data_IF_155905553191
#
_entry.id   IF_155905553191
#
_cell.length_a   1.000
_cell.length_b   1.000
_cell.length_c   1.000
_cell.angle_alpha   90.00
_cell.angle_beta   90.00
_cell.angle_gamma   90.00
#
_symmetry.space_group_name_H-M   'P 1'
#
loop_
_entity.id
_entity.type
_entity.pdbx_description
1 polymer ?
#
# COMPACT_ATOMS: atom_id res chain seq x y z
N UNK A 1 5.81 -20.12 14.95
CA UNK A 1 4.66 -20.36 13.90
C UNK A 1 5.15 -21.12 12.44
N UNK A 2 4.30 -22.17 12.22
CA UNK A 2 4.43 -23.00 11.02
C UNK A 2 4.51 -22.04 10.25
N UNK A 3 5.07 -22.14 8.56
CA UNK A 3 5.04 -21.24 7.40
C UNK A 3 3.94 -22.26 6.78
N UNK A 4 2.63 -21.24 6.39
CA UNK A 4 1.53 -22.07 5.65
C UNK A 4 2.08 -21.95 4.32
N UNK A 5 2.37 -22.57 3.51
CA UNK A 5 2.39 -22.42 1.94
C UNK A 5 1.38 -22.96 1.06
N UNK A 6 1.06 -22.92 0.68
CA UNK A 6 -0.57 -22.90 -0.44
C UNK A 6 0.25 -23.58 -1.85
N UNK A 7 -0.63 -24.49 -2.15
CA UNK A 7 0.12 -25.46 -3.61
C UNK A 7 -1.11 -25.13 -4.40
N UNK A 8 -1.21 -24.51 -5.48
CA UNK A 8 -2.02 -24.70 -6.88
C UNK A 8 -1.69 -25.66 -7.51
N UNK A 9 -2.57 -26.18 -8.72
CA UNK A 9 -2.24 -27.00 -9.72
C UNK A 9 -3.56 -27.33 -10.54
N UNK A 10 -3.52 -27.37 -11.24
CA UNK A 10 -4.78 -28.04 -12.28
C UNK A 10 -5.31 -29.83 -11.76
N UNK A 11 -6.41 -30.27 -11.99
CA UNK A 11 -6.87 -31.37 -11.43
C UNK A 11 -5.66 -32.30 -12.10
N UNK A 12 -5.06 -32.33 -13.30
CA UNK A 12 -4.38 -33.03 -14.03
C UNK A 12 -3.24 -32.94 -13.91
N UNK A 13 -2.50 -31.73 -12.96
CA UNK A 13 -1.33 -31.35 -12.28
C UNK A 13 -1.53 -32.26 -10.96
N UNK A 14 -2.18 -32.48 -10.58
CA UNK A 14 -2.24 -33.03 -9.01
C UNK A 14 -1.79 -33.89 -8.23
N UNK A 15 -0.94 -35.09 -9.07
CA UNK A 15 0.05 -35.74 -8.96
C UNK A 15 1.54 -35.02 -8.27
N UNK A 16 1.63 -34.18 -9.18
CA UNK A 16 2.74 -33.16 -8.80
C UNK A 16 2.54 -32.92 -7.42
N UNK A 17 1.27 -31.93 -7.43
CA UNK A 17 1.16 -31.20 -5.86
C UNK A 17 1.09 -31.98 -5.15
N UNK A 18 0.89 -32.75 -4.81
CA UNK A 18 0.79 -33.92 -3.78
C UNK A 18 2.73 -34.14 -3.49
N UNK A 19 3.14 -34.62 -4.89
CA UNK A 19 4.88 -34.77 -4.59
C UNK A 19 5.46 -33.86 -3.72
N UNK A 20 4.72 -32.27 -3.98
CA UNK A 20 5.48 -31.48 -3.48
C UNK A 20 4.61 -31.03 -2.14
N UNK A 21 3.66 -31.54 -1.51
CA UNK A 21 3.27 -31.51 -0.36
C UNK A 21 4.05 -32.13 0.52
N UNK A 22 4.39 -33.44 -0.12
CA UNK A 22 5.23 -34.23 0.55
C UNK A 22 6.52 -33.60 0.97
N UNK A 23 7.51 -33.10 0.04
CA UNK A 23 8.47 -32.30 -0.20
C UNK A 23 8.59 -31.37 0.81
N UNK A 24 7.44 -30.07 1.04
CA UNK A 24 7.70 -29.24 1.60
C UNK A 24 7.27 -30.01 3.16
N UNK A 25 6.33 -30.95 3.33
CA UNK A 25 6.22 -31.22 5.09
C UNK A 25 7.19 -32.05 5.28
N UNK A 26 8.12 -32.36 4.73
CA UNK A 26 9.60 -33.45 4.97
C UNK A 26 10.88 -31.93 5.72
N UNK A 27 10.54 -30.58 5.25
CA UNK A 27 11.70 -29.42 5.71
C UNK A 27 10.91 -29.30 6.51
N UNK A 28 10.16 -29.89 8.14
CA UNK A 28 9.68 -30.09 9.04
C UNK A 28 8.92 -28.56 9.47
N UNK A 29 8.94 -27.52 9.39
CA UNK A 29 8.44 -26.01 9.53
C UNK A 29 7.85 -25.35 8.63
N UNK A 30 6.93 -26.55 8.00
CA UNK A 30 6.43 -25.76 6.67
C UNK A 30 4.79 -26.77 6.76
N UNK A 31 3.95 -25.73 6.69
CA UNK A 31 2.41 -26.38 6.55
C UNK A 31 2.03 -26.53 5.18
N UNK A 32 2.25 -27.11 4.31
CA UNK A 32 1.41 -27.13 2.47
C UNK A 32 0.41 -27.58 2.82
N UNK A 33 -0.37 -26.23 1.94
CA UNK A 33 -2.11 -26.59 1.99
C UNK A 33 -2.34 -26.90 0.60
N UNK A 34 -2.93 -27.58 0.23
CA UNK A 34 -3.28 -28.08 -1.29
C UNK A 34 -4.55 -27.12 -1.88
N UNK A 35 -4.72 -27.10 -2.98
CA UNK A 35 -5.67 -26.19 -3.86
C UNK A 35 -7.09 -27.65 -3.20
N UNK A 36 -6.96 -28.33 -3.44
CA UNK A 36 -8.41 -29.56 -2.57
C UNK A 36 -8.62 -29.14 -1.59
N UNK A 37 -7.99 -28.40 -0.68
CA UNK A 37 -8.59 -28.10 0.59
C UNK A 37 -9.20 -27.18 1.21
N UNK A 38 -9.45 -26.42 -0.32
CA UNK A 38 -9.78 -24.53 0.16
C UNK A 38 -11.36 -24.56 -0.34
N UNK A 39 -11.49 -25.49 -1.40
CA UNK A 39 -13.17 -25.33 -2.25
C UNK A 39 -13.81 -25.92 -1.93
N UNK A 40 -14.65 -24.99 -0.57
CA UNK A 40 -16.40 -25.63 -0.01
C UNK A 40 -17.05 -25.05 -0.83
N UNK A 41 -18.54 -25.92 -0.78
CA UNK A 41 -19.48 -25.47 -1.57
C UNK A 41 -20.25 -24.18 -1.68
N UNK A 42 -20.58 -23.24 -2.39
CA UNK A 42 -20.84 -21.80 -2.16
C UNK A 42 -19.90 -20.73 -2.12
N UNK A 43 -18.64 -20.87 -2.23
CA UNK A 43 -17.32 -20.05 -2.67
C UNK A 43 -17.29 -20.20 -4.32
N UNK A 44 -16.76 -18.99 -4.98
CA UNK A 44 -16.32 -19.01 -6.01
C UNK A 44 -14.79 -19.02 -5.65
N UNK A 45 -14.37 -19.46 -7.08
CA UNK A 45 -12.43 -19.47 -7.01
C UNK A 45 -11.75 -18.41 -6.19
N UNK A 46 -11.70 -17.53 -6.91
CA UNK A 46 -11.58 -16.44 -6.59
C UNK A 46 -11.50 -16.00 -5.16
N UNK A 47 -12.92 -16.22 -3.81
CA UNK A 47 -13.18 -15.90 -3.10
C UNK A 47 -12.44 -17.04 -2.08
N UNK A 48 -12.49 -18.57 -2.48
CA UNK A 48 -11.86 -19.03 -1.50
C UNK A 48 -9.52 -18.63 -1.59
N UNK A 49 -9.41 -18.62 -2.90
CA UNK A 49 -8.57 -17.98 -2.98
C UNK A 49 -7.68 -17.01 -1.93
N UNK A 50 -8.18 -15.65 -1.83
CA UNK A 50 -8.12 -14.89 -0.78
C UNK A 50 -7.84 -14.47 0.34
N UNK A 51 -8.99 -15.65 0.76
CA UNK A 51 -9.41 -16.30 2.07
C UNK A 51 -7.91 -16.88 2.43
N UNK A 52 -7.38 -18.32 1.56
CA UNK A 52 -6.31 -18.81 1.81
C UNK A 52 -5.40 -17.95 2.02
N UNK A 53 -5.27 -16.75 1.08
CA UNK A 53 -3.50 -16.30 1.02
C UNK A 53 -3.55 -15.13 2.45
N UNK A 54 -4.88 -14.87 3.25
CA UNK A 54 -4.55 -14.66 4.33
C UNK A 54 -4.11 -15.40 5.81
N UNK A 55 -4.28 -16.65 5.09
CA UNK A 55 -3.50 -17.57 5.80
C UNK A 55 -1.63 -18.62 5.49
N UNK A 56 -1.66 -18.06 4.28
CA UNK A 56 -0.51 -18.49 3.47
C UNK A 56 1.07 -17.59 3.55
N UNK A 57 2.01 -18.11 4.12
CA UNK A 57 3.06 -16.66 3.83
C UNK A 57 3.32 -16.74 2.26
N UNK A 58 3.57 -17.68 1.70
CA UNK A 58 3.93 -18.35 0.31
C UNK A 58 3.05 -19.03 -0.65
N UNK A 59 3.25 -19.56 -2.01
CA UNK A 59 2.80 -20.50 -2.87
C UNK A 59 3.51 -20.84 -3.65
N UNK A 60 3.41 -22.13 -4.26
CA UNK A 60 3.89 -23.49 -5.09
C UNK A 60 2.80 -23.35 -6.41
N UNK A 61 2.79 -23.03 -7.46
CA UNK A 61 2.03 -23.82 -8.75
C UNK A 61 2.64 -24.37 -9.40
N UNK A 62 2.07 -25.60 -9.53
CA UNK A 62 2.35 -27.05 -10.50
C UNK A 62 1.58 -26.32 -12.06
N UNK A 63 2.74 -25.48 -13.16
CA UNK A 63 2.52 -25.70 -14.56
C UNK A 63 2.83 -27.02 -15.09
N UNK A 64 1.85 -27.55 -15.13
CA UNK A 64 2.03 -29.03 -16.12
C UNK A 64 1.15 -29.04 -17.41
N UNK A 65 1.68 -30.11 -18.27
CA UNK A 65 1.28 -30.49 -20.05
C UNK A 65 -0.03 -30.35 -20.05
N UNK A 66 -0.85 -30.15 -19.59
CA UNK A 66 -2.29 -30.39 -19.46
C UNK A 66 -2.95 -30.30 -20.64
N UNK A 67 -2.95 -29.01 -21.53
CA UNK A 67 -3.67 -28.85 -22.81
C UNK A 67 -2.71 -28.93 -24.08
N UNK A 68 -3.20 -29.10 -25.16
CA UNK A 68 -2.64 -28.86 -26.45
C UNK A 68 -3.05 -27.51 -27.03
N UNK A 69 -2.29 -26.90 -27.38
CA UNK A 69 -2.54 -25.38 -27.83
C UNK A 69 -1.70 -25.13 -29.33
N UNK A 70 -2.52 -24.50 -30.31
CA UNK A 70 -1.96 -24.21 -31.50
C UNK A 70 -1.39 -22.71 -31.50
N UNK A 71 0.17 -22.29 -31.73
CA UNK A 71 0.65 -21.45 -31.14
C UNK A 71 1.50 -21.03 -32.48
N UNK A 72 1.63 -20.23 -33.50
CA UNK A 72 2.12 -19.54 -34.71
C UNK A 72 2.08 -21.31 -35.71
N UNK A 73 0.77 -22.05 -36.06
CA UNK A 73 0.90 -23.19 -36.78
C UNK A 73 1.83 -24.31 -35.93
N UNK A 74 2.49 -24.08 -35.01
CA UNK A 74 2.69 -25.79 -34.36
C UNK A 74 2.36 -25.87 -33.25
N UNK A 75 1.72 -27.04 -32.71
CA UNK A 75 1.13 -27.78 -31.36
C UNK A 75 2.52 -27.89 -30.49
N UNK A 76 1.93 -26.89 -28.79
CA UNK A 76 2.44 -27.18 -27.86
C UNK A 76 1.89 -27.39 -26.71
N UNK A 77 2.41 -28.28 -25.88
CA UNK A 77 2.24 -28.15 -24.51
C UNK A 77 2.06 -27.17 -23.20
N UNK A 78 0.81 -26.97 -23.35
CA UNK A 78 0.53 -26.04 -22.18
C UNK A 78 0.28 -25.55 -21.04
N UNK A 79 0.52 -25.30 -20.03
CA UNK A 79 -0.60 -24.95 -18.60
C UNK A 79 -1.55 -24.83 -18.89
N UNK A 80 -3.02 -25.71 -18.01
CA UNK A 80 -3.97 -25.28 -18.54
C UNK A 80 -4.41 -24.08 -17.56
N UNK A 81 -5.14 -22.88 -18.68
CA UNK A 81 -5.22 -21.65 -18.71
C UNK A 81 -5.62 -20.76 -17.47
N UNK A 82 -6.47 -21.80 -16.58
CA UNK A 82 -7.08 -21.39 -15.34
C UNK A 82 -5.94 -21.31 -14.42
N UNK A 83 -4.88 -22.36 -14.24
CA UNK A 83 -3.75 -22.40 -13.66
C UNK A 83 -3.08 -20.80 -13.65
N UNK A 84 -2.55 -20.84 -14.84
CA UNK A 84 -2.07 -18.96 -14.94
C UNK A 84 -2.54 -18.23 -14.39
N UNK A 85 -3.64 -17.86 -14.76
CA UNK A 85 -4.44 -17.27 -14.28
C UNK A 85 -4.63 -16.69 -12.45
N UNK A 86 -4.70 -18.17 -11.85
CA UNK A 86 -4.80 -18.16 -10.32
C UNK A 86 -3.24 -18.20 -10.24
N UNK A 87 -2.24 -17.88 -10.91
CA UNK A 87 -0.75 -18.19 -10.36
C UNK A 87 -0.49 -16.33 -10.24
N UNK A 88 -1.50 -15.98 -11.46
CA UNK A 88 -0.97 -14.76 -11.41
C UNK A 88 -1.50 -13.37 -10.49
N UNK A 89 -2.69 -13.96 -10.05
CA UNK A 89 -3.84 -13.52 -8.90
C UNK A 89 -2.90 -13.31 -7.43
N UNK A 90 -2.38 -14.93 -7.31
CA UNK A 90 -1.66 -14.99 -6.19
C UNK A 90 -0.29 -14.35 -5.76
N UNK A 91 0.34 -14.08 -7.13
CA UNK A 91 1.50 -13.24 -7.40
C UNK A 91 1.46 -12.16 -7.06
N UNK A 92 0.16 -11.28 -7.25
CA UNK A 92 0.08 -9.89 -7.37
C UNK A 92 -0.59 -9.80 -5.76
N UNK A 93 -1.30 -10.51 -5.14
CA UNK A 93 -1.58 -10.61 -3.33
C UNK A 93 -0.28 -10.44 -2.44
N UNK A 94 0.44 -11.55 -2.74
CA UNK A 94 1.26 -12.02 -1.68
C UNK A 94 2.90 -11.62 -2.62
N UNK A 95 3.16 -11.39 -3.47
CA UNK A 95 3.90 -10.77 -3.77
C UNK A 95 4.72 -11.94 -4.99
N UNK A 96 5.63 -11.17 -5.67
CA UNK A 96 6.01 -12.31 -6.86
C UNK A 96 7.68 -13.09 -5.89
N UNK A 97 8.13 -12.28 -4.86
CA UNK A 97 9.12 -13.22 -3.93
C UNK A 97 8.62 -14.29 -3.13
N UNK A 98 7.25 -14.34 -3.30
CA UNK A 98 6.53 -15.56 -2.19
C UNK A 98 5.89 -16.57 -3.29
N UNK A 99 6.54 -16.82 -4.22
CA UNK A 99 5.48 -17.88 -4.60
C UNK A 99 6.86 -18.17 -5.82
N UNK A 100 6.77 -19.87 -5.99
CA UNK A 100 7.67 -20.54 -6.88
C UNK A 100 6.57 -21.58 -7.92
N UNK A 101 7.31 -21.03 -8.87
CA UNK A 101 6.54 -22.13 -10.00
C UNK A 101 7.26 -23.26 -10.51
N UNK A 102 6.83 -24.04 -10.85
CA UNK A 102 6.91 -25.80 -11.01
C UNK A 102 6.53 -26.20 -11.95
N UNK A 103 7.26 -26.79 -12.79
CA UNK A 103 7.31 -26.63 -14.46
C UNK A 103 7.38 -28.27 -14.33
N UNK A 104 6.31 -28.97 -14.79
CA UNK A 104 5.92 -30.73 -14.60
C UNK A 104 5.52 -31.00 -16.11
N UNK A 105 6.05 -32.02 -16.45
CA UNK A 105 5.61 -33.09 -18.17
C UNK A 105 6.01 -31.97 -19.17
N UNK A 106 7.40 -31.14 -19.26
CA UNK A 106 7.86 -30.35 -20.58
C UNK A 106 6.97 -29.29 -21.03
N UNK A 107 5.99 -28.66 -20.18
CA UNK A 107 5.15 -27.51 -20.14
C UNK A 107 5.30 -26.40 -21.14
N UNK A 108 5.36 -25.93 -21.69
CA UNK A 108 5.72 -24.27 -22.34
C UNK A 108 5.21 -23.06 -21.58
N UNK A 109 5.64 -22.37 -21.17
CA UNK A 109 4.98 -21.22 -20.80
C UNK A 109 4.61 -20.10 -21.69
N UNK A 110 3.63 -18.84 -21.38
CA UNK A 110 3.40 -17.87 -22.18
C UNK A 110 4.74 -17.45 -22.12
N UNK A 111 5.31 -16.29 -23.56
CA UNK A 111 6.47 -16.06 -23.32
C UNK A 111 6.85 -15.03 -22.43
N UNK A 112 5.90 -13.65 -21.56
CA UNK A 112 6.25 -12.69 -20.39
C UNK A 112 6.67 -13.73 -19.35
N UNK A 113 6.40 -15.13 -19.44
CA UNK A 113 6.85 -16.38 -17.99
C UNK A 113 8.22 -16.20 -18.41
N UNK A 114 8.68 -16.81 -19.88
CA UNK A 114 10.00 -17.59 -20.26
C UNK A 114 11.55 -16.52 -19.07
N UNK A 115 11.39 -15.39 -18.61
CA UNK A 115 12.65 -15.00 -18.12
C UNK A 115 12.11 -15.46 -16.11
N UNK A 116 11.32 -15.87 -16.22
CA UNK A 116 11.21 -16.39 -14.71
C UNK A 116 11.65 -17.65 -14.04
N UNK A 117 12.78 -17.73 -13.36
CA UNK A 117 13.29 -18.54 -13.21
C UNK A 117 12.31 -19.67 -12.30
N UNK A 118 12.00 -20.79 -12.88
CA UNK A 118 11.09 -21.96 -12.76
C UNK A 118 12.21 -23.15 -11.88
N UNK A 119 11.73 -23.81 -11.10
CA UNK A 119 11.47 -25.38 -10.58
C UNK A 119 11.62 -26.17 -11.32
N UNK A 120 11.98 -26.74 -12.82
CA UNK A 120 11.65 -28.29 -12.98
C UNK A 120 11.61 -29.31 -12.21
N UNK A 121 10.44 -29.83 -12.40
CA UNK A 121 10.02 -30.98 -11.93
C UNK A 121 10.57 -32.45 -12.30
N UNK A 122 10.88 -32.59 -13.48
CA UNK A 122 10.76 -33.56 -14.26
C UNK A 122 12.43 -33.64 -14.62
N UNK A 123 13.45 -32.98 -14.11
CA UNK A 123 15.01 -33.01 -13.93
C UNK A 123 15.14 -34.03 -12.97
N UNK A 124 15.89 -35.39 -12.80
CA UNK A 124 16.49 -36.28 -12.52
C UNK A 124 17.83 -36.60 -12.37
N UNK A 125 18.73 -35.70 -12.90
CA UNK A 125 19.89 -35.63 -12.38
C UNK A 125 20.55 -33.87 -12.50
N UNK A 126 21.74 -34.07 -11.55
CA UNK A 126 22.36 -32.53 -12.01
C UNK A 126 23.15 -32.64 -12.85
N UNK A 127 23.70 -31.41 -13.86
CA UNK A 127 24.27 -31.33 -14.47
C UNK A 127 25.58 -31.34 -14.32
N UNK A 128 26.60 -32.04 -15.11
CA UNK A 128 27.89 -32.78 -14.82
C UNK A 128 29.19 -31.67 -14.35
N UNK A 129 28.60 -30.36 -14.41
CA UNK A 129 29.44 -29.01 -13.52
C UNK A 129 28.63 -28.29 -13.24
N UNK A 130 28.60 -28.66 -11.38
CA UNK A 130 27.63 -27.58 -10.68
C UNK A 130 28.43 -26.22 -10.66
N UNK A 131 27.96 -25.92 -10.73
CA UNK A 131 28.26 -23.89 -11.07
C UNK A 131 27.74 -22.63 -10.76
N UNK A 132 26.41 -23.10 -10.46
CA UNK A 132 25.08 -22.67 -10.05
C UNK A 132 24.29 -23.16 -9.32
N UNK A 133 23.38 -22.14 -8.29
CA UNK A 133 22.18 -22.38 -7.72
C UNK A 133 21.22 -23.62 -9.01
N UNK A 134 21.39 -23.39 -10.66
CA UNK A 134 20.45 -23.80 -11.58
C UNK A 134 20.91 -25.32 -11.21
N UNK A 135 21.90 -25.55 -11.03
CA UNK A 135 22.41 -27.10 -10.81
C UNK A 135 22.20 -28.02 -10.05
N UNK A 136 21.28 -27.58 -9.14
CA UNK A 136 20.17 -28.29 -7.78
C UNK A 136 19.36 -29.02 -8.46
N UNK A 137 18.82 -30.03 -7.34
CA UNK A 137 18.09 -30.71 -7.74
C UNK A 137 17.34 -30.08 -7.75
N UNK A 138 15.72 -29.91 -8.37
CA UNK A 138 14.38 -29.35 -8.00
C UNK A 138 14.09 -29.50 -6.27
N UNK A 139 14.15 -30.96 -5.47
CA UNK A 139 13.66 -30.35 -4.20
C UNK A 139 14.55 -29.88 -3.67
N UNK A 140 16.08 -29.66 -4.25
CA UNK A 140 16.72 -29.06 -3.14
C UNK A 140 16.78 -27.33 -3.64
N UNK A 141 16.42 -26.93 -4.65
CA UNK A 141 15.50 -25.74 -5.11
C UNK A 141 14.69 -25.31 -4.46
N UNK A 142 13.49 -26.13 -4.72
CA UNK A 142 12.58 -25.85 -3.42
C UNK A 142 12.71 -25.29 -2.31
N UNK A 143 13.98 -26.53 -1.43
CA UNK A 143 13.81 -25.98 0.12
C UNK A 143 14.74 -25.21 0.36
N UNK A 144 15.85 -24.25 -0.91
CA UNK A 144 16.34 -23.42 -0.73
C UNK A 144 15.57 -21.89 -0.96
N UNK A 145 14.45 -21.90 -2.02
CA UNK A 145 13.58 -20.73 -1.83
C UNK A 145 12.74 -20.52 -0.79
N UNK A 146 12.43 -21.94 0.07
CA UNK A 146 11.82 -22.11 1.43
C UNK A 146 12.49 -21.07 2.45
N UNK A 147 13.79 -21.33 2.36
CA UNK A 147 14.88 -20.25 3.51
C UNK A 147 14.32 -19.16 3.47
N UNK A 148 14.24 -18.02 2.69
CA UNK A 148 13.71 -17.12 2.06
C UNK A 148 12.44 -16.36 2.79
N UNK A 149 11.55 -17.89 3.27
CA UNK A 149 10.15 -17.28 3.55
C UNK A 149 10.23 -16.53 4.62
N UNK A 150 9.70 -15.32 4.69
CA UNK A 150 8.83 -14.91 6.36
C UNK A 150 7.47 -15.37 6.38
N UNK A 151 7.61 -15.50 7.85
CA UNK A 151 6.16 -16.04 8.18
C UNK A 151 5.43 -14.13 8.39
N UNK A 152 4.01 -14.86 8.08
CA UNK A 152 3.19 -13.31 8.45
C UNK A 152 2.27 -13.53 9.69
N UNK A 153 1.75 -13.01 11.03
CA UNK A 153 0.63 -13.60 11.75
C UNK A 153 -0.22 -13.94 11.05
N UNK A 154 -1.20 -14.93 11.77
CA UNK A 154 -2.32 -15.39 10.69
C UNK A 154 -3.49 -13.81 11.04
N UNK A 155 -4.32 -13.88 9.86
CA UNK A 155 -5.49 -13.17 9.17
C UNK A 155 -4.59 -11.89 8.97
N UNK A 156 -3.21 -11.42 8.70
CA UNK A 156 -2.83 -10.48 7.67
C UNK A 156 -2.39 -10.49 6.51
N UNK A 157 -3.17 -9.53 5.75
CA UNK A 157 -2.28 -9.91 4.20
C UNK A 157 -1.35 -9.32 4.09
N UNK A 158 -0.68 -9.87 3.42
CA UNK A 158 0.34 -9.37 2.92
C UNK A 158 0.72 -7.93 1.82
N UNK A 159 -0.18 -7.77 1.13
CA UNK A 159 -0.68 -6.46 0.26
C UNK A 159 -2.03 -6.34 0.89
N UNK A 160 -2.86 -5.13 0.93
CA UNK A 160 -4.02 -4.55 0.84
C UNK A 160 -4.22 -3.53 -0.09
N UNK A 161 -5.51 -3.58 -0.64
CA UNK A 161 -5.85 -2.25 -1.81
C UNK A 161 -6.09 -1.03 -1.19
N UNK A 162 -5.41 -0.11 -1.50
CA UNK A 162 -6.32 1.11 -0.97
C UNK A 162 -6.57 1.77 -1.54
N UNK A 163 -7.62 3.46 -1.22
CA UNK A 163 -7.87 4.39 -2.30
C UNK A 163 -7.15 4.95 -2.75
N UNK A 164 -6.72 5.60 -4.24
CA UNK A 164 -5.85 6.12 -4.82
C UNK A 164 -5.11 7.42 -4.08
N UNK A 165 -5.90 7.72 -3.28
CA UNK A 165 -5.66 9.09 -2.36
C UNK A 165 -4.57 8.58 -1.37
N UNK A 166 -4.98 7.29 -0.94
CA UNK A 166 -3.71 6.85 0.19
C UNK A 166 -2.51 6.97 -0.31
N UNK A 167 -1.39 7.71 0.71
CA UNK A 167 0.34 7.72 0.68
C UNK A 167 0.51 9.45 0.91
N UNK A 168 1.37 10.04 0.78
CA UNK A 168 1.84 11.28 0.88
C UNK A 168 1.12 12.02 0.00
N UNK A 169 0.86 13.71 0.45
CA UNK A 169 0.36 14.75 -0.03
C UNK A 169 1.71 15.55 0.25
N UNK A 170 1.82 16.82 -0.24
CA UNK A 170 2.67 17.95 -0.19
C UNK A 170 1.06 19.13 -0.17
N UNK A 171 1.33 19.99 0.87
CA UNK A 171 0.14 20.90 0.92
C UNK A 171 1.04 22.40 0.87
N UNK A 172 0.26 23.16 0.49
CA UNK A 172 0.37 25.00 0.81
C UNK A 172 -0.87 25.51 1.16
N UNK A 173 -0.75 25.70 2.58
CA UNK A 173 -2.58 26.47 3.17
C UNK A 173 -1.69 28.51 3.04
N UNK A 174 -2.69 29.01 2.47
CA UNK A 174 -2.78 29.76 3.07
C UNK A 174 -3.86 30.45 3.46
N UNK A 175 -3.75 31.19 5.19
CA UNK A 175 -4.65 31.65 6.01
C UNK A 175 -4.92 33.26 5.70
N UNK A 176 -6.70 33.27 5.40
CA UNK A 176 -6.81 34.48 5.07
C UNK A 176 -7.81 35.18 6.15
N UNK A 177 -7.89 34.36 7.27
CA UNK A 177 -8.55 34.37 8.63
C UNK A 177 -7.61 33.79 9.71
N UNK A 178 -7.21 33.89 10.62
CA UNK A 178 -6.36 33.14 11.67
C UNK A 178 -6.25 33.21 13.19
N UNK A 179 -7.23 32.81 13.60
CA UNK A 179 -7.38 32.80 15.59
C UNK A 179 -8.42 34.34 15.97
N UNK A 180 -9.41 34.15 14.78
CA UNK A 180 -10.29 35.66 15.24
C UNK A 180 -9.54 36.98 14.30
N UNK A 181 -8.28 36.96 13.62
CA UNK A 181 -7.85 38.06 13.28
C UNK A 181 -7.74 37.77 11.41
N UNK A 182 -7.83 39.10 10.83
CA UNK A 182 -8.02 38.46 9.06
C UNK A 182 -6.92 39.19 9.25
N UNK A 183 -5.83 38.15 8.11
CA UNK A 183 -4.53 38.08 7.72
C UNK A 183 -4.46 38.50 5.85
N UNK A 184 -4.40 40.10 5.60
CA UNK A 184 -4.08 40.35 4.67
C UNK A 184 -2.92 41.08 4.35
N UNK A 185 -2.22 41.54 3.47
CA UNK A 185 -0.82 42.12 3.05
C UNK A 185 -0.87 43.39 3.88
N UNK A 186 -0.11 43.76 4.34
CA UNK A 186 0.78 43.60 4.69
C UNK A 186 1.52 42.28 5.45
N UNK A 187 0.89 42.30 6.43
CA UNK A 187 0.51 40.81 7.48
C UNK A 187 0.47 39.27 6.04
N UNK A 188 0.90 37.92 6.83
CA UNK A 188 0.49 36.77 6.13
C UNK A 188 1.16 35.98 6.72
N UNK A 189 0.42 34.59 6.76
CA UNK A 189 0.56 33.45 7.57
C UNK A 189 -0.01 32.30 6.46
N UNK A 190 1.44 31.29 6.28
CA UNK A 190 1.25 29.96 5.39
C UNK A 190 1.68 29.03 6.09
N UNK A 191 1.34 27.68 6.14
CA UNK A 191 1.45 26.22 6.41
C UNK A 191 2.10 25.86 5.40
N UNK A 192 3.34 25.77 5.39
CA UNK A 192 3.78 24.38 4.32
C UNK A 192 4.21 23.18 4.99
N UNK A 193 3.60 21.66 4.39
CA UNK A 193 3.76 20.85 4.75
C UNK A 193 3.37 19.31 3.86
N UNK A 194 2.85 18.15 4.84
CA UNK A 194 2.76 17.13 4.01
C UNK A 194 1.88 16.19 4.48
N UNK A 195 0.89 15.65 4.58
CA UNK A 195 0.08 14.42 4.98
C UNK A 195 0.16 13.68 4.44
N UNK A 196 -0.17 12.41 5.44
CA UNK A 196 0.09 10.86 5.26
C UNK A 196 -1.80 10.22 4.85
N UNK A 197 -2.16 9.44 3.90
CA UNK A 197 -3.26 8.99 4.30
C UNK A 197 -3.56 7.46 4.20
N UNK A 198 -4.17 6.98 4.58
CA UNK A 198 -4.50 5.34 4.21
C UNK A 198 -6.06 5.67 4.53
N UNK A 199 -6.65 5.34 3.19
CA UNK A 199 -7.80 5.25 3.06
C UNK A 199 -8.44 3.95 2.43
N UNK A 200 -9.34 3.51 2.56
CA UNK A 200 -9.98 2.42 2.52
C UNK A 200 -10.60 2.07 1.09
N UNK A 201 -10.62 0.96 0.54
CA UNK A 201 -10.92 1.32 -1.07
C UNK A 201 -12.11 1.45 -1.54
N UNK A 202 -12.95 1.52 -0.55
CA UNK A 202 -14.60 2.18 -1.03
C UNK A 202 -14.72 3.75 -0.59
N UNK A 203 -13.48 4.51 -0.10
CA UNK A 203 -13.16 5.88 -0.04
C UNK A 203 -13.66 5.93 1.12
N UNK A 204 -14.54 5.51 2.16
CA UNK A 204 -15.54 6.14 3.01
C UNK A 204 -14.84 5.96 4.74
N UNK A 205 -13.60 5.47 4.87
CA UNK A 205 -12.67 5.33 5.89
C UNK A 205 -11.48 5.75 5.26
N UNK A 206 -10.91 6.65 6.43
CA UNK A 206 -9.30 7.43 6.35
C UNK A 206 -8.99 7.39 7.55
N UNK A 207 -7.80 7.51 7.79
CA UNK A 207 -7.00 7.96 8.89
C UNK A 207 -5.49 9.14 8.34
N UNK A 208 -4.76 9.18 9.30
CA UNK A 208 -3.58 9.89 8.66
C UNK A 208 -3.14 10.42 9.51
N UNK A 209 -2.00 10.93 9.17
CA UNK A 209 -1.03 12.44 10.19
C UNK A 209 -0.67 13.23 9.63
N UNK A 210 -0.89 14.61 9.59
CA UNK A 210 -0.14 15.66 9.00
C UNK A 210 0.99 16.58 9.80
N UNK A 211 2.05 16.92 8.70
CA UNK A 211 2.88 18.11 9.64
C UNK A 211 3.21 19.00 9.01
N UNK A 212 3.74 20.61 9.84
CA UNK A 212 3.58 21.47 8.71
C UNK A 212 4.51 22.52 9.67
N UNK A 213 5.06 23.18 8.60
CA UNK A 213 5.48 24.88 9.27
C UNK A 213 5.02 26.02 8.69
N UNK A 214 3.97 26.39 9.87
CA UNK A 214 3.54 27.88 10.00
C UNK A 214 4.37 29.10 10.28
N UNK A 215 4.84 29.95 9.03
CA UNK A 215 5.24 30.83 8.69
C UNK A 215 5.05 32.00 8.91
N UNK A 216 4.64 32.99 9.83
CA UNK A 216 3.91 34.53 9.65
C UNK A 216 4.24 35.54 9.67
N UNK A 217 3.90 36.94 9.42
CA UNK A 217 4.28 38.19 9.90
C UNK A 217 2.96 38.76 10.05
N UNK A 218 2.05 39.01 11.17
CA UNK A 218 1.56 39.58 11.37
C UNK A 218 1.66 41.63 11.92
N UNK A 219 0.89 42.25 11.26
CA UNK A 219 1.17 43.75 11.52
C UNK A 219 0.05 44.26 12.28
N UNK A 220 0.74 44.58 13.62
CA UNK A 220 -0.83 44.96 14.50
C UNK A 220 -1.19 46.02 14.73
N UNK A 221 -0.57 47.37 14.36
CA UNK A 221 -0.93 48.56 14.13
C UNK A 221 -1.30 48.86 12.78
N UNK A 222 -1.27 50.95 12.39
CA UNK A 222 -1.92 50.91 11.62
C UNK A 222 -0.47 51.99 10.59
N UNK A 223 0.79 52.13 11.60
CA UNK A 223 1.73 52.69 11.38
C UNK A 223 2.73 51.26 10.83
N UNK A 224 2.35 50.14 11.17
CA UNK A 224 3.56 48.93 10.38
C UNK A 224 4.45 48.78 10.91
N UNK A 225 4.93 49.26 12.53
CA UNK A 225 5.80 49.48 13.30
C UNK A 225 6.29 48.31 14.16
N UNK A 226 4.67 47.72 14.53
CA UNK A 226 4.52 46.41 15.59
C UNK A 226 4.11 45.36 14.84
N UNK A 227 5.25 44.61 14.80
CA UNK A 227 4.88 43.46 13.51
C UNK A 227 4.89 41.89 15.43
N UNK A 228 4.16 41.18 14.52
CA UNK A 228 4.55 39.84 15.00
C UNK A 228 5.27 38.82 14.31
N UNK A 229 6.05 37.97 14.10
CA UNK A 229 6.15 37.23 13.34
C UNK A 229 6.75 35.75 14.17
N UNK A 230 6.60 34.98 13.14
CA UNK A 230 7.06 33.50 13.75
C UNK A 230 7.18 32.52 12.59
N UNK A 231 8.01 31.26 13.31
CA UNK A 231 8.20 30.35 12.32
C UNK A 231 8.25 29.34 13.65
N UNK A 232 6.82 27.87 13.40
CA UNK A 232 6.37 27.20 14.18
C UNK A 232 6.15 26.00 13.18
N UNK A 233 6.18 24.93 13.86
CA UNK A 233 6.19 23.13 13.52
C UNK A 233 5.12 22.59 14.15
N UNK A 234 4.08 22.15 13.44
CA UNK A 234 2.61 21.55 13.94
C UNK A 234 2.80 20.04 13.32
N UNK A 235 1.92 19.22 14.27
CA UNK A 235 1.77 17.69 13.82
C UNK A 235 0.39 17.79 14.43
N UNK A 236 -0.13 16.88 13.24
CA UNK A 236 -1.77 16.55 13.16
C UNK A 236 -2.16 15.73 13.02
N UNK A 237 -2.99 14.98 13.64
CA UNK A 237 -3.80 13.90 13.53
C UNK A 237 -4.77 14.02 12.47
N UNK A 238 -5.02 12.89 11.87
CA UNK A 238 -6.07 12.81 11.32
C UNK A 238 -7.04 12.06 11.64
N UNK A 239 -8.05 12.12 12.17
CA UNK A 239 -9.03 11.04 12.86
C UNK A 239 -9.97 10.36 11.60
N UNK A 240 -10.35 10.97 10.64
CA UNK A 240 -11.39 10.56 9.56
C UNK A 240 -11.10 11.26 7.65
N UNK A 241 -10.69 10.50 7.09
CA UNK A 241 -10.87 11.23 5.82
C UNK A 241 -12.06 10.27 4.70
N UNK A 242 -12.68 10.87 4.04
CA UNK A 242 -13.53 10.24 2.92
C UNK A 242 -13.83 10.62 1.92
N UNK A 243 -14.40 10.24 0.62
CA UNK A 243 -13.68 10.50 -0.91
C UNK A 243 -15.41 10.82 -1.24
N UNK A 244 -15.38 11.95 -1.97
CA UNK A 244 -16.80 11.81 -2.41
C UNK A 244 -16.79 11.25 -4.43
N UNK A 245 -18.02 11.20 -4.70
CA UNK A 245 -18.17 10.37 -5.74
C UNK A 245 -17.86 10.83 -7.07
N UNK A 246 -17.44 12.77 -7.16
CA UNK A 246 -17.11 13.68 -7.76
C UNK A 246 -15.70 13.99 -7.59
N UNK A 247 -15.02 12.86 -6.93
CA UNK A 247 -13.25 12.92 -6.43
C UNK A 247 -12.62 14.08 -5.28
N UNK A 248 -14.15 14.76 -4.54
CA UNK A 248 -13.45 15.56 -3.77
C UNK A 248 -13.22 14.86 -2.74
N UNK A 249 -12.09 15.24 -1.63
CA UNK A 249 -11.61 14.76 -0.90
C UNK A 249 -11.97 15.61 0.43
N UNK A 250 -12.71 14.86 2.09
CA UNK A 250 -13.15 15.95 3.37
C UNK A 250 -12.40 14.83 4.24
N UNK A 251 -11.66 15.32 4.92
CA UNK A 251 -10.77 15.09 6.15
C UNK A 251 -11.12 16.27 7.15
N UNK A 252 -11.05 15.60 8.53
CA UNK A 252 -10.55 16.53 10.09
C UNK A 252 -9.14 16.33 10.16
N UNK A 253 -8.46 17.16 10.85
CA UNK A 253 -7.07 17.03 11.62
C UNK A 253 -7.25 18.00 13.07
N UNK A 254 -6.97 17.24 13.83
CA UNK A 254 -6.66 18.21 14.87
C UNK A 254 -4.90 18.12 15.33
N UNK A 255 -4.23 19.36 16.04
CA UNK A 255 -3.36 19.34 16.47
C UNK A 255 -2.76 18.78 17.75
N UNK A 256 -1.57 17.95 17.56
CA UNK A 256 -0.81 16.91 19.49
C UNK A 256 -0.20 17.82 19.36
N UNK A 257 0.97 18.64 18.44
CA UNK A 257 1.91 19.35 18.95
C UNK A 257 2.24 20.38 18.41
N UNK A 258 2.54 21.50 18.57
CA UNK A 258 3.22 22.39 18.28
C UNK A 258 4.78 22.73 18.65
N UNK A 259 5.53 23.19 18.16
CA UNK A 259 6.88 23.88 18.72
C UNK A 259 7.19 25.29 17.94
N UNK A 260 7.61 25.83 18.88
CA UNK A 260 8.46 27.35 18.46
C UNK A 260 9.72 27.28 18.08
N UNK A 261 10.07 27.70 16.80
CA UNK A 261 11.54 27.47 16.40
C UNK A 261 11.94 29.25 16.88
N UNK A 262 11.41 29.96 16.20
CA UNK A 262 11.62 31.37 16.53
C UNK A 262 9.91 32.33 16.35
N UNK A 263 9.74 33.33 17.26
CA UNK A 263 9.49 34.55 17.17
C UNK A 263 9.89 35.84 16.82
N UNK A 264 9.25 36.68 16.82
CA UNK A 264 9.69 38.39 17.12
C UNK A 264 8.57 38.92 17.27
N UNK A 265 8.60 40.09 18.68
CA UNK A 265 7.20 41.00 18.48
C UNK A 265 6.45 40.36 19.94
N UNK A 266 5.63 41.41 20.51
CA UNK A 266 5.07 41.12 21.66
C UNK A 266 3.65 40.28 20.38
N UNK A 267 2.95 38.97 21.10
CA UNK A 267 1.95 38.31 20.63
C UNK A 267 0.72 38.93 20.88
N UNK A 268 -0.05 39.35 20.17
CA UNK A 268 -1.38 39.95 20.65
C UNK A 268 -1.93 39.11 21.29
N UNK A 269 -3.49 39.25 22.15
CA UNK A 269 -3.72 37.96 22.93
C UNK A 269 -3.94 36.73 22.30
N UNK A 270 -4.74 37.29 20.57
CA UNK A 270 -5.98 35.78 20.29
C UNK A 270 -4.42 35.15 19.94
N UNK A 271 -3.05 35.32 20.30
CA UNK A 271 -1.64 34.58 19.53
C UNK A 271 -0.82 34.33 20.51
N UNK A 272 -1.35 34.57 21.98
CA UNK A 272 -0.75 34.00 23.02
C UNK A 272 -0.48 32.72 23.51
N UNK A 273 -1.37 32.25 23.22
CA UNK A 273 -0.94 30.43 23.16
C UNK A 273 -0.80 29.85 22.28
N UNK A 274 0.01 30.10 21.03
CA UNK A 274 0.57 29.98 19.99
C UNK A 274 1.58 28.25 20.57
N UNK A 275 2.06 28.32 21.06
CA UNK A 275 3.41 27.50 22.22
C UNK A 275 2.61 26.25 22.49
N UNK A 276 1.17 26.18 22.29
CA UNK A 276 0.10 25.00 22.41
C UNK A 276 -0.63 24.58 21.28
N UNK A 277 -0.47 23.01 21.55
CA UNK A 277 -1.52 22.70 20.73
C UNK A 277 -2.95 22.84 20.60
N UNK A 278 -3.80 23.16 19.43
CA UNK A 278 -4.72 24.00 19.12
C UNK A 278 -5.74 22.76 19.51
N UNK A 279 -6.77 22.99 20.29
CA UNK A 279 -7.90 22.31 20.89
C UNK A 279 -8.91 22.15 19.90
N UNK A 280 -8.88 22.90 19.09
CA UNK A 280 -9.86 22.23 17.79
C UNK A 280 -9.58 21.97 16.41
N UNK A 281 -10.69 21.34 16.02
CA UNK A 281 -10.38 20.40 14.79
C UNK A 281 -10.46 21.12 13.31
N UNK A 282 -9.63 21.00 12.29
CA UNK A 282 -9.38 21.76 11.20
C UNK A 282 -10.07 20.41 10.36
N UNK A 283 -11.29 21.11 9.84
CA UNK A 283 -11.95 20.64 8.41
C UNK A 283 -11.32 21.30 7.11
N UNK A 284 -10.99 20.10 5.86
CA UNK A 284 -10.44 20.30 4.95
C UNK A 284 -12.00 19.93 3.83
N UNK A 285 -11.88 20.83 3.03
CA UNK A 285 -12.35 20.48 1.62
C UNK A 285 -11.65 20.43 0.33
N UNK A 286 -11.78 19.35 -0.13
CA UNK A 286 -10.43 19.55 -1.34
C UNK A 286 -11.31 18.70 -2.56
N UNK A 287 -11.09 19.65 -3.58
CA UNK A 287 -11.84 19.44 -5.05
C UNK A 287 -10.64 18.69 -6.16
N UNK A 288 -10.90 18.18 -7.03
CA UNK A 288 -9.83 18.06 -8.01
C UNK A 288 -9.39 19.32 -8.88
N UNK A 289 -8.34 19.65 -9.24
CA UNK A 289 -7.55 20.01 -10.13
C UNK A 289 -7.47 20.28 -11.43
N UNK A 290 -7.18 21.42 -12.04
CA UNK A 290 -6.88 20.96 -13.06
C UNK A 290 -5.38 20.51 -13.82
N UNK A 291 -4.76 20.67 -12.72
CA UNK A 291 -3.41 20.26 -12.78
C UNK A 291 -3.01 18.43 -12.35
N UNK A 292 -2.07 17.56 -12.89
CA UNK A 292 -2.58 16.66 -12.53
C UNK A 292 -1.73 16.03 -11.03
N UNK A 293 -2.42 15.15 -10.25
CA UNK A 293 -2.44 14.53 -9.36
C UNK A 293 -2.68 16.10 -8.14
N UNK A 294 -3.40 16.94 -8.30
CA UNK A 294 -3.33 18.04 -7.32
C UNK A 294 -4.98 17.97 -6.80
N UNK A 295 -5.12 18.55 -5.62
CA UNK A 295 -6.32 18.67 -4.98
C UNK A 295 -6.49 20.61 -5.06
N UNK A 296 -7.43 21.57 -4.83
CA UNK A 296 -7.26 22.55 -4.52
C UNK A 296 -8.47 23.24 -3.55
N UNK A 297 -8.45 23.80 -2.56
CA UNK A 297 -9.69 23.87 -1.83
C UNK A 297 -9.82 24.96 -0.73
N UNK A 298 -10.62 24.64 0.44
CA UNK A 298 -10.56 25.32 1.85
C UNK A 298 -9.51 24.40 2.80
N UNK A 299 -9.74 25.34 3.53
CA UNK A 299 -9.38 24.90 5.46
C UNK A 299 -10.06 25.59 6.51
N UNK A 300 -11.00 25.22 7.32
CA UNK A 300 -11.63 25.79 8.50
C UNK A 300 -11.90 25.45 9.64
N UNK A 301 -11.64 25.73 10.77
CA UNK A 301 -11.69 25.25 11.63
C UNK A 301 -13.74 25.65 12.53
N UNK A 302 -14.17 24.39 13.40
CA UNK A 302 -15.46 24.48 13.76
C UNK A 302 -15.89 25.54 14.44
N UNK A 303 -14.62 26.49 15.39
CA UNK A 303 -15.05 27.08 16.78
C UNK A 303 -15.21 28.68 16.03
N UNK A 304 -15.78 29.42 17.39
CA UNK A 304 -15.75 30.87 16.69
C UNK A 304 -14.37 31.85 16.74
N UNK A 305 -13.68 30.85 17.08
CA UNK A 305 -12.50 31.53 16.45
C UNK A 305 -12.08 32.06 15.11
N UNK A 306 -12.57 30.93 14.05
CA UNK A 306 -13.00 30.75 12.83
C UNK A 306 -11.55 31.03 11.70
N UNK A 307 -10.62 30.11 11.86
CA UNK A 307 -9.42 29.99 11.13
C UNK A 307 -10.06 29.58 9.82
N UNK A 308 -9.52 30.25 8.89
CA UNK A 308 -10.43 30.24 7.43
C UNK A 308 -8.95 29.91 6.16
N UNK A 309 -8.75 29.28 5.89
CA UNK A 309 -7.92 29.27 4.65
C UNK A 309 -7.96 28.73 3.47
N UNK A 310 -7.22 29.02 2.25
CA UNK A 310 -7.29 28.18 0.53
C UNK A 310 -5.78 27.15 0.94
N UNK A 311 -6.13 26.04 0.00
CA UNK A 311 -5.00 24.94 0.02
C UNK A 311 -4.96 24.63 -1.54
N UNK A 312 -3.93 24.13 -1.70
CA UNK A 312 -3.67 23.51 -2.68
C UNK A 312 -2.43 22.10 -2.34
N UNK A 313 -2.74 21.35 -2.66
CA UNK A 313 -2.37 19.34 -2.28
C UNK A 313 -2.21 19.15 -3.75
N UNK A 314 -0.67 18.73 -3.79
CA UNK A 314 -0.10 17.70 -4.83
C UNK A 314 0.40 16.17 -4.15
N UNK A 315 -0.23 15.41 -5.11
CA UNK A 315 0.26 13.75 -4.70
C UNK A 315 2.04 13.76 -4.72
N UNK A 316 2.65 12.95 -3.70
CA UNK A 316 4.24 13.30 -4.10
C UNK A 316 4.19 11.81 -4.96
#
# INVERSE_FOLDING_TARGET
MKRRIFIGSSTEGLPHACHIKELLTSFGDIEPVLWTEIFHPGLLTFEALENVLLRCCAAVFVASADDVTTFRGQCIHTPRANVMLEFGLVAGRIGRHSIALCLAGGAQLPSDLQGLTVIDMSVTDPPPVPSSEASLLPQDRLRLWTTGLLSTADQIGRTDILHGYSGRWEFALQLSHWRGREVRFPSYAYVNGNFDLVISPNGQAGKGFAQGRLNFKMVLDASGEHTFQGDYRTAHEIASADCSSDGSLHFTSQAFAVGKFSHMGVAPAELSSLDLAEPWSAQWQLAPSAEPRSLEGTVSTDDAIGTRGTVKVRKA
#
